data_IF_425266719689
#
_entry.id   IF_425266719689
#
_cell.length_a   1.000
_cell.length_b   1.000
_cell.length_c   1.000
_cell.angle_alpha   90.00
_cell.angle_beta   90.00
_cell.angle_gamma   90.00
#
_symmetry.space_group_name_H-M   'P 1'
#
loop_
_entity.id
_entity.type
_entity.pdbx_description
1 polymer ?
#
# COMPACT_ATOMS: atom_id res chain seq x y z
N UNK A 1 -10.73 8.49 24.19
CA UNK A 1 -9.77 7.74 22.88
C UNK A 1 -9.09 7.11 22.97
N UNK A 2 -8.72 6.08 21.89
CA UNK A 2 -7.32 6.06 22.47
C UNK A 2 -6.84 6.20 20.88
N UNK A 3 -4.87 6.57 21.08
CA UNK A 3 -4.55 7.20 19.46
C UNK A 3 -4.12 5.07 19.38
N UNK A 4 -4.00 5.28 18.00
CA UNK A 4 -3.87 4.30 17.23
C UNK A 4 -2.52 4.73 16.08
N UNK A 5 -1.46 4.00 15.46
CA UNK A 5 -0.81 3.89 14.64
C UNK A 5 -0.93 3.18 13.87
N UNK A 6 -1.28 3.45 12.30
CA UNK A 6 -1.89 2.83 11.15
C UNK A 6 -0.74 2.37 10.26
N UNK A 7 -0.43 1.45 9.48
CA UNK A 7 0.25 1.42 8.61
C UNK A 7 -0.33 0.50 7.47
N UNK A 8 -0.32 1.57 6.14
CA UNK A 8 -1.17 1.22 5.38
C UNK A 8 -0.02 0.66 3.93
N UNK A 9 0.10 -0.60 3.63
CA UNK A 9 0.98 -0.80 2.29
C UNK A 9 -0.28 -1.01 1.20
N UNK A 10 0.19 -0.27 0.02
CA UNK A 10 -0.99 -0.30 -1.22
C UNK A 10 -0.05 -0.79 -2.21
N UNK A 11 -0.36 -1.64 -2.91
CA UNK A 11 0.06 -2.52 -4.22
C UNK A 11 -0.58 -2.52 -5.45
N UNK A 12 0.07 -2.44 -6.29
CA UNK A 12 -1.00 -2.86 -7.83
C UNK A 12 -1.47 -4.01 -7.54
N UNK A 13 -2.83 -4.01 -8.20
CA UNK A 13 -3.20 -5.94 -8.74
C UNK A 13 -2.31 -6.39 -9.70
N UNK A 14 -2.31 -7.62 -9.43
CA UNK A 14 -1.33 -8.49 -10.07
C UNK A 14 -1.75 -8.87 -11.76
N UNK A 15 -3.22 -8.39 -11.90
CA UNK A 15 -3.24 -8.30 -13.33
C UNK A 15 -3.47 -6.67 -13.88
N UNK A 16 -2.74 -6.21 -12.98
CA UNK A 16 -2.49 -4.39 -14.22
C UNK A 16 -1.17 -3.77 -14.57
N UNK A 17 -1.07 -3.47 -15.22
CA UNK A 17 0.47 -3.18 -15.96
C UNK A 17 0.95 -1.92 -14.89
N UNK A 18 2.04 -2.03 -14.73
CA UNK A 18 2.63 -1.39 -13.75
C UNK A 18 3.97 -0.88 -14.12
N UNK A 19 3.89 0.47 -14.97
CA UNK A 19 4.85 1.06 -15.68
C UNK A 19 6.08 1.57 -14.96
N UNK A 20 5.30 1.43 -13.69
CA UNK A 20 6.49 2.07 -12.63
C UNK A 20 7.65 0.78 -12.20
N UNK A 21 6.82 0.09 -11.90
CA UNK A 21 7.81 -1.61 -11.88
C UNK A 21 8.57 -1.78 -13.14
N UNK A 22 7.98 -1.30 -14.39
CA UNK A 22 8.98 -2.20 -15.57
C UNK A 22 10.26 -1.37 -15.53
N UNK A 23 9.70 0.09 -15.03
CA UNK A 23 10.94 1.14 -14.81
C UNK A 23 11.89 0.91 -13.96
N UNK A 24 12.33 0.50 -13.23
CA UNK A 24 12.16 0.37 -11.83
C UNK A 24 13.29 -0.95 -12.38
N UNK A 25 12.29 -1.89 -12.72
CA UNK A 25 13.13 -3.59 -13.16
C UNK A 25 13.98 -3.16 -14.51
N UNK A 26 13.73 -2.55 -15.43
CA UNK A 26 14.88 -1.63 -16.44
C UNK A 26 16.23 -1.28 -16.05
N UNK A 27 15.90 -0.35 -15.14
CA UNK A 27 16.97 0.12 -14.51
C UNK A 27 17.93 -0.56 -13.72
N UNK A 28 16.99 -1.45 -13.00
CA UNK A 28 18.09 -2.91 -12.32
C UNK A 28 18.61 -3.47 -13.66
N UNK A 29 18.12 -3.91 -14.34
CA UNK A 29 18.96 -4.84 -15.27
C UNK A 29 19.70 -4.36 -15.90
N UNK A 30 19.51 -2.56 -16.46
CA UNK A 30 21.27 -2.05 -17.01
C UNK A 30 22.00 -2.04 -16.24
N UNK A 31 22.45 -1.69 -14.69
CA UNK A 31 23.23 -2.22 -13.47
C UNK A 31 23.66 -4.09 -13.51
N UNK A 32 23.14 -4.56 -13.85
CA UNK A 32 23.34 -5.97 -14.28
C UNK A 32 22.79 -6.89 -13.22
N UNK A 33 21.15 -6.64 -12.77
CA UNK A 33 20.55 -7.42 -12.13
C UNK A 33 19.66 -8.16 -12.87
N UNK A 34 20.22 -8.96 -13.61
CA UNK A 34 19.77 -10.03 -14.92
C UNK A 34 18.76 -11.16 -14.34
N UNK A 35 18.84 -11.13 -13.24
CA UNK A 35 17.43 -12.70 -12.30
C UNK A 35 16.44 -12.10 -12.34
N UNK A 36 16.05 -11.14 -12.23
CA UNK A 36 14.44 -10.14 -11.81
C UNK A 36 13.55 -10.90 -12.97
N UNK A 37 12.49 -11.21 -11.83
CA UNK A 37 11.02 -11.82 -12.35
C UNK A 37 9.95 -10.79 -12.32
N UNK A 38 10.45 -9.84 -11.52
CA UNK A 38 9.00 -9.22 -10.90
C UNK A 38 9.24 -7.80 -10.27
N UNK A 39 8.91 -6.95 -10.40
CA UNK A 39 8.86 -5.61 -9.68
C UNK A 39 7.75 -5.15 -9.97
N UNK A 40 7.27 -4.79 -8.48
CA UNK A 40 6.22 -3.94 -8.41
C UNK A 40 6.49 -2.74 -7.29
N UNK A 41 6.24 -1.58 -7.73
CA UNK A 41 6.18 -0.30 -7.06
C UNK A 41 4.74 -0.28 -6.22
N UNK A 42 5.08 0.51 -4.76
CA UNK A 42 3.55 0.83 -3.87
C UNK A 42 4.04 1.68 -2.98
N UNK A 43 2.77 2.51 -2.77
CA UNK A 43 2.93 3.28 -1.59
C UNK A 43 2.75 2.75 0.18
N UNK A 44 3.29 3.30 0.70
CA UNK A 44 3.09 2.95 2.51
C UNK A 44 3.04 4.25 3.27
N UNK A 45 2.13 3.99 3.41
CA UNK A 45 1.06 5.37 4.18
C UNK A 45 1.16 4.86 5.98
N UNK A 46 1.79 5.88 6.41
CA UNK A 46 1.91 6.10 8.20
C UNK A 46 0.53 6.84 8.69
N UNK A 47 -0.55 6.82 9.58
CA UNK A 47 -1.56 7.44 10.13
C UNK A 47 -1.41 7.64 11.70
N UNK A 48 -1.38 8.35 12.19
CA UNK A 48 -1.63 8.10 13.80
C UNK A 48 -3.13 8.74 13.82
N UNK A 49 -4.39 8.38 14.50
CA UNK A 49 -5.25 8.50 14.63
C UNK A 49 -5.74 8.01 15.36
N UNK A 50 -6.97 8.68 16.64
CA UNK A 50 -7.40 8.31 17.56
C UNK A 50 -9.38 7.87 17.09
N UNK A 51 -9.40 6.68 17.80
CA UNK A 51 -10.65 6.21 17.57
C UNK A 51 -11.15 5.38 19.12
N UNK A 52 -12.32 4.53 19.42
CA UNK A 52 -12.11 4.88 20.68
C UNK A 52 -12.12 3.03 20.83
N UNK A 53 -11.96 2.75 19.53
CA UNK A 53 -11.60 0.97 19.97
C UNK A 53 -10.63 0.76 18.58
N UNK A 54 -9.91 0.16 18.64
CA UNK A 54 -9.42 -1.25 17.47
C UNK A 54 -10.59 -1.25 16.16
N UNK A 55 -11.52 -1.92 16.71
CA UNK A 55 -12.24 -2.03 15.31
C UNK A 55 -12.80 -0.56 14.60
N UNK A 56 -13.22 0.45 15.73
CA UNK A 56 -14.09 1.49 15.21
C UNK A 56 -12.66 2.09 13.94
N UNK A 57 -11.47 2.13 14.56
CA UNK A 57 -9.91 2.60 13.96
C UNK A 57 -10.13 1.99 12.62
N UNK A 58 -10.29 0.51 12.51
CA UNK A 58 -10.18 -0.15 11.26
C UNK A 58 -11.42 0.26 10.34
N UNK A 59 -12.39 0.41 10.50
CA UNK A 59 -13.12 0.79 9.99
C UNK A 59 -13.27 2.35 9.15
N UNK A 60 -12.77 2.98 10.07
CA UNK A 60 -11.99 4.57 9.26
C UNK A 60 -10.98 4.29 8.25
N UNK A 61 -10.20 3.55 8.61
CA UNK A 61 -9.48 3.20 7.83
C UNK A 61 -9.49 2.65 6.23
N UNK A 62 -9.95 1.54 6.99
CA UNK A 62 -10.46 0.56 5.92
C UNK A 62 -11.50 2.03 4.54
N UNK A 63 -12.28 2.98 5.26
CA UNK A 63 -13.17 3.38 4.22
C UNK A 63 -12.30 4.83 3.92
N UNK A 64 -11.39 5.21 4.49
CA UNK A 64 -10.28 5.89 3.63
C UNK A 64 -9.38 5.69 3.28
N UNK A 65 -9.48 4.15 2.61
CA UNK A 65 -8.25 3.54 1.87
C UNK A 65 -9.64 3.41 0.48
N UNK A 66 -10.77 3.08 0.62
CA UNK A 66 -11.65 2.72 -0.54
C UNK A 66 -12.11 4.07 -1.36
N UNK A 67 -12.03 5.21 -0.46
CA UNK A 67 -12.85 7.05 -0.47
C UNK A 67 -11.48 7.54 -1.13
N UNK A 68 -10.31 7.08 -1.18
CA UNK A 68 -9.19 7.86 -1.37
C UNK A 68 -8.06 8.12 -1.85
N UNK A 69 -7.42 7.04 -0.72
CA UNK A 69 -5.83 6.19 -0.05
C UNK A 69 -5.34 5.54 -1.30
N UNK A 70 -6.56 4.60 -2.31
CA UNK A 70 -6.26 3.42 -2.83
C UNK A 70 -7.52 3.79 -3.93
N UNK A 71 -6.94 3.31 -5.21
CA UNK A 71 -8.10 3.10 -6.34
C UNK A 71 -8.16 1.87 -6.33
N UNK A 72 -9.52 1.20 -6.08
CA UNK A 72 -9.99 -0.46 -5.87
C UNK A 72 -9.90 -0.95 -6.88
N UNK A 73 -9.72 -0.20 -8.39
CA UNK A 73 -9.89 -1.23 -9.54
C UNK A 73 -8.68 -1.61 -9.85
N UNK A 74 -7.75 -0.45 -9.71
CA UNK A 74 -6.22 -1.22 -10.26
C UNK A 74 -5.09 -1.25 -9.03
N UNK A 75 -5.38 -1.24 -7.49
CA UNK A 75 -5.10 -1.50 -6.25
C UNK A 75 -5.52 -1.88 -4.86
N UNK A 76 -4.42 -2.51 -4.15
CA UNK A 76 -4.69 -3.68 -2.92
C UNK A 76 -4.41 -3.11 -1.90
N UNK A 77 -5.04 -3.26 -0.72
CA UNK A 77 -4.25 -2.89 0.50
C UNK A 77 -4.02 -4.08 1.63
N UNK A 78 -2.88 -3.68 2.31
CA UNK A 78 -2.95 -4.08 3.49
C UNK A 78 -3.03 -3.25 4.29
N UNK A 79 -3.61 -3.72 6.26
CA UNK A 79 -3.48 -2.52 6.72
C UNK A 79 -3.24 -3.11 8.44
N UNK A 80 -2.50 -2.59 8.95
CA UNK A 80 -1.44 -3.25 10.25
C UNK A 80 -2.42 -1.85 11.11
N UNK A 81 -2.43 -2.13 12.30
CA UNK A 81 -2.89 -1.43 13.46
C UNK A 81 -2.40 -1.68 14.61
N UNK A 82 -1.84 -0.97 14.93
CA UNK A 82 -0.94 -0.80 16.63
C UNK A 82 -1.41 0.06 17.75
N UNK A 83 -1.34 0.00 18.73
CA UNK A 83 -1.47 0.67 19.71
C UNK A 83 -0.32 2.00 20.47
#
# INVERSE_FOLDING_TARGET
MNEYNVNIKITPKKTVNDPRGVQVMNGLKNLGYTDLQNVSVGKYIEITIYANTKKDCKKMIVKACDDFLANPLIEEYIIEISE
#
